data_IF_243509304677
#
_entry.id   IF_243509304677
#
_cell.length_a   1.000
_cell.length_b   1.000
_cell.length_c   1.000
_cell.angle_alpha   90.00
_cell.angle_beta   90.00
_cell.angle_gamma   90.00
#
_symmetry.space_group_name_H-M   'P 1'
#
loop_
_entity.id
_entity.type
_entity.pdbx_description
1 polymer ?
#
# COMPACT_ATOMS: atom_id res chain seq x y z
N UNK A 1 -22.38 -27.37 -0.77
CA UNK A 1 -22.19 -27.18 -2.45
C UNK A 1 -20.54 -27.24 -2.34
N UNK A 2 -20.04 -27.51 -3.47
CA UNK A 2 -19.01 -27.03 -3.83
C UNK A 2 -18.33 -25.76 -4.15
N UNK A 3 -16.84 -25.70 -3.41
CA UNK A 3 -15.91 -23.98 -3.54
C UNK A 3 -16.20 -24.31 -4.72
N UNK A 4 -16.64 -23.32 -6.10
CA UNK A 4 -16.45 -22.96 -7.48
C UNK A 4 -15.39 -21.92 -7.70
N UNK A 5 -14.21 -21.98 -8.64
CA UNK A 5 -13.72 -20.77 -8.83
C UNK A 5 -14.44 -19.79 -9.82
N UNK A 6 -14.64 -20.39 -10.82
CA UNK A 6 -15.91 -19.91 -11.45
C UNK A 6 -17.43 -19.39 -11.57
N UNK A 7 -17.88 -19.92 -10.36
CA UNK A 7 -19.12 -20.52 -10.23
C UNK A 7 -19.88 -22.06 -10.97
N UNK A 8 -20.96 -22.40 -10.53
CA UNK A 8 -21.92 -23.66 -10.78
C UNK A 8 -22.66 -22.97 -11.12
N UNK A 9 -23.38 -21.92 -11.81
CA UNK A 9 -24.72 -21.69 -12.20
C UNK A 9 -25.68 -22.72 -13.15
N UNK A 10 -26.91 -22.57 -12.92
CA UNK A 10 -27.58 -24.03 -14.41
C UNK A 10 -27.90 -23.27 -14.79
N UNK A 11 -27.26 -23.62 -16.22
CA UNK A 11 -27.99 -23.06 -17.92
C UNK A 11 -26.43 -22.22 -18.59
N UNK A 12 -25.31 -22.02 -17.45
CA UNK A 12 -23.82 -21.17 -17.83
C UNK A 12 -22.97 -22.47 -17.49
N UNK A 13 -22.52 -22.21 -18.83
CA UNK A 13 -20.95 -23.19 -18.66
C UNK A 13 -20.04 -22.15 -18.39
N UNK A 14 -19.30 -21.77 -17.06
CA UNK A 14 -18.26 -20.49 -17.09
C UNK A 14 -17.12 -21.46 -17.32
N UNK A 15 -16.58 -22.48 -17.09
CA UNK A 15 -15.37 -22.70 -17.71
C UNK A 15 -15.36 -23.17 -19.69
N UNK A 16 -16.22 -22.88 -19.78
CA UNK A 16 -16.25 -22.81 -21.22
C UNK A 16 -15.24 -22.02 -22.11
N UNK A 17 -14.37 -22.22 -22.90
CA UNK A 17 -13.04 -21.53 -23.72
C UNK A 17 -13.82 -21.68 -25.20
N UNK A 18 -14.80 -21.72 -25.71
CA UNK A 18 -15.47 -22.34 -27.13
C UNK A 18 -15.40 -20.72 -28.05
N UNK A 19 -15.61 -19.54 -27.21
CA UNK A 19 -15.06 -18.39 -27.47
C UNK A 19 -13.68 -17.44 -27.44
N UNK A 20 -12.79 -18.66 -27.16
CA UNK A 20 -11.34 -18.18 -27.11
C UNK A 20 -11.59 -17.88 -25.38
N UNK A 21 -9.69 -18.33 -25.06
CA UNK A 21 -9.52 -18.12 -23.75
C UNK A 21 -9.50 -17.23 -23.12
N UNK A 22 -8.76 -16.06 -23.48
CA UNK A 22 -8.83 -14.73 -22.94
C UNK A 22 -10.43 -13.99 -23.00
N UNK A 23 -11.37 -14.16 -23.79
CA UNK A 23 -12.61 -13.75 -23.95
C UNK A 23 -13.57 -14.28 -22.54
N UNK A 24 -13.01 -15.67 -21.75
CA UNK A 24 -13.67 -15.97 -20.51
C UNK A 24 -12.94 -14.90 -19.02
N UNK A 25 -13.90 -14.58 -19.08
CA UNK A 25 -13.82 -13.51 -17.71
C UNK A 25 -12.87 -14.23 -16.62
N UNK A 26 -13.74 -14.89 -16.27
CA UNK A 26 -13.01 -15.95 -15.00
C UNK A 26 -11.62 -16.42 -15.26
N UNK A 27 -11.09 -17.23 -16.60
CA UNK A 27 -9.98 -17.47 -17.20
C UNK A 27 -9.20 -16.46 -16.76
N UNK A 28 -9.46 -14.99 -17.02
CA UNK A 28 -8.68 -13.70 -17.07
C UNK A 28 -8.19 -13.49 -16.09
N UNK A 29 -9.31 -13.62 -14.84
CA UNK A 29 -9.05 -13.80 -13.18
C UNK A 29 -7.93 -14.49 -12.70
N UNK A 30 -8.15 -15.99 -13.50
CA UNK A 30 -7.28 -16.90 -13.14
C UNK A 30 -5.91 -16.61 -13.13
N UNK A 31 -5.84 -16.00 -14.12
CA UNK A 31 -4.53 -15.58 -14.87
C UNK A 31 -3.71 -14.24 -14.40
N UNK A 32 -4.53 -13.52 -13.78
CA UNK A 32 -3.93 -12.58 -12.60
C UNK A 32 -3.68 -13.06 -10.94
N UNK A 33 -3.88 -14.32 -10.96
CA UNK A 33 -3.46 -15.36 -10.13
C UNK A 33 -2.35 -15.63 -10.15
N UNK A 34 -1.74 -15.85 -11.01
CA UNK A 34 -0.24 -16.30 -11.54
C UNK A 34 0.88 -15.79 -11.14
N UNK A 35 1.41 -14.42 -11.36
CA UNK A 35 1.97 -13.40 -11.07
C UNK A 35 2.45 -13.49 -9.00
N UNK A 36 1.35 -13.40 -8.38
CA UNK A 36 0.51 -13.38 -7.06
C UNK A 36 1.39 -14.76 -6.61
N UNK A 37 1.14 -15.48 -7.13
CA UNK A 37 1.47 -17.03 -6.39
C UNK A 37 2.82 -17.41 -6.63
N UNK A 38 3.33 -17.18 -7.92
CA UNK A 38 4.52 -16.99 -8.31
C UNK A 38 5.52 -16.44 -7.60
N UNK A 39 5.45 -14.99 -7.06
CA UNK A 39 6.43 -14.16 -6.19
C UNK A 39 6.35 -14.42 -4.62
N UNK A 40 5.30 -15.39 -4.06
CA UNK A 40 5.30 -16.07 -2.88
C UNK A 40 5.99 -17.08 -2.24
N UNK A 41 6.49 -18.34 -4.01
CA UNK A 41 6.79 -19.43 -3.89
C UNK A 41 8.26 -18.84 -3.89
N UNK A 42 8.79 -17.67 -4.95
CA UNK A 42 9.71 -17.92 -4.78
C UNK A 42 10.56 -16.60 -3.73
N UNK A 43 10.14 -15.88 -2.94
CA UNK A 43 10.70 -15.27 -2.02
C UNK A 43 10.15 -15.72 -1.10
N UNK A 44 9.81 -16.88 -0.03
CA UNK A 44 9.07 -17.52 0.94
C UNK A 44 10.35 -18.20 1.46
N UNK A 45 11.31 -18.94 0.55
CA UNK A 45 12.65 -19.93 1.08
C UNK A 45 13.16 -18.16 1.54
N UNK A 46 13.61 -17.56 0.64
CA UNK A 46 14.43 -16.52 0.69
C UNK A 46 14.32 -16.00 2.11
N UNK A 47 13.27 -15.64 2.53
CA UNK A 47 12.74 -14.57 3.53
C UNK A 47 12.96 -15.52 4.87
N UNK A 48 12.74 -16.75 4.61
CA UNK A 48 13.03 -17.76 5.97
C UNK A 48 14.18 -18.39 6.47
N UNK A 49 14.80 -18.53 4.89
CA UNK A 49 16.36 -18.46 5.13
C UNK A 49 17.43 -17.17 5.85
N UNK A 50 16.70 -15.51 5.23
CA UNK A 50 17.10 -14.33 6.06
C UNK A 50 16.44 -14.67 7.32
N UNK A 51 15.44 -14.94 7.68
CA UNK A 51 15.23 -14.84 9.03
C UNK A 51 16.27 -15.43 9.88
N UNK A 52 16.77 -17.06 9.55
CA UNK A 52 16.51 -17.95 10.35
C UNK A 52 18.99 -17.71 10.30
N UNK A 53 19.22 -16.47 9.66
CA UNK A 53 20.12 -16.22 9.80
C UNK A 53 20.36 -15.25 10.31
N UNK A 54 19.24 -13.91 10.31
CA UNK A 54 19.36 -12.67 11.42
C UNK A 54 18.79 -13.37 12.86
N UNK A 55 17.86 -14.82 13.09
CA UNK A 55 18.05 -15.04 14.29
C UNK A 55 18.96 -15.54 15.59
N UNK A 56 20.42 -16.62 14.36
CA UNK A 56 21.14 -16.45 15.11
C UNK A 56 22.52 -15.69 15.44
N UNK A 57 22.53 -14.35 14.48
CA UNK A 57 23.21 -12.96 15.17
C UNK A 57 22.60 -11.58 15.19
N UNK A 58 22.53 -12.15 16.74
CA UNK A 58 21.88 -10.97 17.88
C UNK A 58 21.81 -9.54 17.59
N UNK A 59 22.70 -9.15 16.88
CA UNK A 59 23.30 -7.65 16.59
C UNK A 59 22.89 -7.74 14.94
N UNK A 60 21.69 -7.13 14.72
CA UNK A 60 21.55 -6.21 13.40
C UNK A 60 22.74 -5.59 12.94
N UNK A 61 23.54 -5.78 12.34
CA UNK A 61 24.95 -5.05 11.56
C UNK A 61 23.83 -3.46 11.21
N UNK A 62 23.31 -2.34 11.85
CA UNK A 62 22.91 -1.46 11.17
C UNK A 62 24.10 -0.33 9.84
N UNK A 63 25.20 -0.72 9.89
CA UNK A 63 25.96 -0.16 9.55
C UNK A 63 26.42 -0.50 7.88
N UNK A 64 25.30 -1.83 7.70
CA UNK A 64 25.34 -1.50 6.32
C UNK A 64 23.77 -1.25 5.38
N UNK A 65 23.04 -0.86 6.63
CA UNK A 65 21.84 -0.26 5.59
C UNK A 65 21.57 0.85 5.15
N UNK A 66 21.35 0.55 3.78
CA UNK A 66 21.28 1.22 2.71
C UNK A 66 19.70 1.63 2.07
N UNK A 67 19.30 3.15 1.83
CA UNK A 67 18.61 2.99 1.16
C UNK A 67 18.57 2.95 -0.33
N UNK A 68 17.89 2.33 -1.22
CA UNK A 68 17.68 2.30 -2.85
C UNK A 68 16.92 3.41 -2.96
N UNK A 69 17.44 4.16 -4.08
CA UNK A 69 17.10 5.28 -4.80
C UNK A 69 15.79 5.32 -5.32
N UNK A 70 14.81 6.15 -4.54
CA UNK A 70 12.99 6.03 -4.94
C UNK A 70 12.46 5.11 -4.07
N UNK A 71 13.43 5.08 -2.82
CA UNK A 71 12.97 4.30 -1.57
C UNK A 71 11.32 4.74 -0.89
N UNK A 72 11.40 6.64 -0.99
CA UNK A 72 10.19 6.95 -0.23
C UNK A 72 9.10 6.80 -1.47
N UNK A 73 9.39 6.93 -2.65
CA UNK A 73 8.23 6.84 -3.72
C UNK A 73 7.95 5.27 -3.92
N UNK A 74 8.54 4.36 -3.58
CA UNK A 74 8.39 3.17 -3.52
C UNK A 74 7.30 2.48 -2.60
N UNK A 75 8.01 3.00 -0.96
CA UNK A 75 6.53 2.90 0.10
C UNK A 75 5.23 3.59 -0.14
N UNK A 76 5.24 4.98 -0.74
CA UNK A 76 4.21 5.72 -0.93
C UNK A 76 3.54 4.81 -1.75
N UNK A 77 3.62 4.25 -2.82
CA UNK A 77 2.91 3.62 -4.18
C UNK A 77 2.38 1.79 -3.41
N UNK A 78 3.52 1.66 -2.63
CA UNK A 78 3.02 0.11 -2.33
C UNK A 78 1.83 0.44 -1.00
N UNK A 79 1.81 1.29 -0.15
CA UNK A 79 0.59 1.49 0.88
C UNK A 79 -0.70 2.07 -0.38
N UNK A 80 -0.52 2.65 -1.19
CA UNK A 80 -1.44 2.87 -2.03
C UNK A 80 -2.10 1.83 -2.75
N UNK A 81 -0.85 0.82 -3.39
CA UNK A 81 -1.43 -0.80 -3.74
C UNK A 81 -2.29 -1.46 -2.64
N UNK A 82 -1.89 -1.46 -1.71
CA UNK A 82 -2.42 -2.18 -0.77
C UNK A 82 -3.59 -2.23 -0.30
N UNK A 83 -3.93 -0.65 -0.19
CA UNK A 83 -5.36 0.10 -0.18
C UNK A 83 -5.94 -0.32 -1.24
N UNK A 84 -5.64 -0.21 -2.75
CA UNK A 84 -7.08 -0.29 -3.89
C UNK A 84 -7.08 -1.97 -3.63
N UNK A 85 -5.77 -2.95 -3.40
CA UNK A 85 -6.57 -4.08 -2.94
C UNK A 85 -7.54 -4.60 -2.27
N UNK A 86 -7.30 -3.76 -1.34
CA UNK A 86 -8.61 -3.84 0.08
C UNK A 86 -10.23 -3.39 -0.39
N UNK A 87 -9.93 -2.34 -1.44
CA UNK A 87 -11.20 -2.06 -2.20
C UNK A 87 -11.64 -2.63 -3.09
N UNK A 88 -10.40 -3.65 -3.92
CA UNK A 88 -11.22 -4.91 -4.94
C UNK A 88 -11.57 -5.99 -4.24
N UNK A 89 -10.88 -6.14 -3.32
CA UNK A 89 -11.47 -7.07 -2.14
C UNK A 89 -12.77 -6.92 -1.47
N UNK A 90 -12.99 -5.74 -1.57
CA UNK A 90 -14.43 -5.23 -0.58
C UNK A 90 -15.51 -5.76 -1.48
N UNK A 91 -14.81 -4.95 -3.02
CA UNK A 91 -15.89 -5.10 -4.12
C UNK A 91 -16.13 -6.46 -4.62
N UNK A 92 -15.37 -7.25 -4.88
CA UNK A 92 -15.37 -8.65 -4.91
C UNK A 92 -16.41 -9.47 -4.18
N UNK A 93 -16.07 -9.48 -2.71
CA UNK A 93 -17.16 -9.76 -1.30
C UNK A 93 -18.65 -9.28 -1.86
N UNK A 94 -18.73 -8.45 -2.10
CA UNK A 94 -19.70 -7.36 -2.40
C UNK A 94 -20.47 -8.06 -3.74
N UNK A 95 -19.92 -8.26 -4.74
CA UNK A 95 -20.25 -8.37 -6.38
C UNK A 95 -20.43 -10.13 -5.90
N UNK A 96 -19.65 -11.06 -4.99
CA UNK A 96 -19.93 -12.30 -4.89
C UNK A 96 -21.34 -12.55 -4.10
N UNK A 97 -21.48 -12.04 -3.36
CA UNK A 97 -22.86 -11.99 -2.37
C UNK A 97 -24.37 -11.66 -3.26
N UNK A 98 -23.65 -10.47 -4.05
CA UNK A 98 -25.13 -10.25 -5.15
C UNK A 98 -25.51 -11.25 -5.77
N UNK A 99 -25.13 -12.65 -6.37
CA UNK A 99 -25.02 -13.49 -7.15
C UNK A 99 -25.50 -14.82 -6.29
N UNK A 100 -26.79 -14.71 -6.03
CA UNK A 100 -27.71 -14.98 -4.80
C UNK A 100 -27.68 -17.01 -4.89
N UNK A 101 -26.64 -17.23 -6.02
CA UNK A 101 -27.17 -18.84 -6.06
C UNK A 101 -25.84 -19.83 -6.55
N UNK A 102 -24.23 -19.30 -6.38
CA UNK A 102 -23.49 -19.95 -6.13
C UNK A 102 -22.07 -19.10 -5.85
N UNK A 103 -21.24 -19.91 -5.12
CA UNK A 103 -20.27 -18.91 -4.59
C UNK A 103 -18.90 -18.77 -6.17
N UNK A 104 -18.50 -17.23 -6.16
CA UNK A 104 -17.75 -17.20 -7.25
C UNK A 104 -16.14 -16.55 -6.58
N UNK A 105 -15.61 -17.40 -6.61
CA UNK A 105 -14.61 -17.14 -5.78
C UNK A 105 -13.50 -16.69 -6.83
N UNK A 106 -13.60 -16.27 -8.16
CA UNK A 106 -12.75 -15.34 -8.85
C UNK A 106 -12.92 -13.95 -8.80
N UNK A 107 -14.11 -13.71 -8.31
CA UNK A 107 -14.07 -12.11 -7.96
C UNK A 107 -13.38 -11.35 -7.38
N UNK A 108 -12.62 -12.43 -5.89
CA UNK A 108 -12.19 -11.68 -4.51
C UNK A 108 -10.93 -12.43 -4.42
N UNK A 109 -10.59 -13.29 -4.75
CA UNK A 109 -9.59 -14.48 -4.07
C UNK A 109 -7.81 -13.95 -4.93
N UNK A 110 -8.20 -13.61 -6.44
CA UNK A 110 -7.20 -12.56 -7.14
C UNK A 110 -6.69 -11.68 -6.40
N UNK A 111 -7.61 -10.64 -5.41
CA UNK A 111 -7.17 -9.28 -5.00
C UNK A 111 -6.86 -9.77 -3.23
N UNK A 112 -7.30 -10.55 -3.02
CA UNK A 112 -6.66 -11.19 -1.52
C UNK A 112 -5.33 -11.54 -1.94
N UNK A 113 -5.08 -12.51 -2.89
CA UNK A 113 -3.59 -12.97 -3.24
C UNK A 113 -2.64 -11.86 -3.37
N UNK A 114 -3.24 -11.16 -4.16
CA UNK A 114 -2.60 -9.55 -4.60
C UNK A 114 -2.27 -8.76 -3.30
N UNK A 115 -3.13 -8.67 -2.30
CA UNK A 115 -2.70 -7.93 -1.03
C UNK A 115 -1.68 -8.98 -0.34
N UNK A 116 -1.57 -10.10 -0.21
CA UNK A 116 -0.84 -10.77 0.38
C UNK A 116 0.65 -10.79 -0.44
N UNK A 117 0.68 -11.08 -1.58
CA UNK A 117 1.77 -10.47 -2.81
C UNK A 117 2.66 -9.50 -2.65
N UNK A 118 1.31 -7.97 -2.25
CA UNK A 118 2.12 -7.34 -2.02
C UNK A 118 2.89 -6.60 -0.71
N UNK A 119 2.08 -6.82 0.32
CA UNK A 119 2.64 -6.79 1.42
C UNK A 119 4.30 -8.12 2.01
N UNK A 120 4.26 -9.37 1.69
CA UNK A 120 5.40 -10.38 1.06
C UNK A 120 6.57 -8.94 0.67
N UNK A 121 6.17 -8.70 -0.96
CA UNK A 121 6.77 -7.57 -1.74
C UNK A 121 7.60 -6.58 -1.05
N UNK A 122 7.27 -5.89 0.19
CA UNK A 122 7.73 -4.83 0.52
C UNK A 122 8.59 -5.97 1.88
N UNK A 123 8.17 -6.26 2.51
CA UNK A 123 8.86 -7.25 3.48
C UNK A 123 10.49 -7.99 2.81
N UNK A 124 9.89 -8.40 1.30
CA UNK A 124 11.46 -8.65 0.81
C UNK A 124 11.93 -7.18 0.22
N UNK A 125 12.02 -6.54 -0.01
CA UNK A 125 12.41 -5.52 -0.34
C UNK A 125 13.25 -5.09 0.77
N UNK A 126 12.57 -4.72 2.16
CA UNK A 126 13.18 -4.42 3.16
C UNK A 126 14.45 -5.11 3.70
N UNK A 127 14.13 -6.80 3.27
CA UNK A 127 15.10 -7.27 3.68
C UNK A 127 16.42 -7.20 3.01
N UNK A 128 15.74 -7.17 1.81
CA UNK A 128 17.37 -6.59 0.95
C UNK A 128 18.16 -5.35 0.68
N UNK A 129 17.14 -4.37 1.01
CA UNK A 129 17.99 -3.19 1.12
C UNK A 129 18.92 -3.46 2.84
N UNK A 130 18.45 -3.85 3.85
CA UNK A 130 18.92 -4.30 4.95
C UNK A 130 20.26 -5.28 4.61
N UNK A 131 20.03 -6.12 3.65
CA UNK A 131 21.29 -6.87 3.24
C UNK A 131 22.32 -6.53 2.02
N UNK A 132 21.70 -5.38 1.31
CA UNK A 132 22.48 -4.60 0.52
C UNK A 132 22.52 -5.54 -0.74
N UNK A 133 22.43 -6.38 -1.18
CA UNK A 133 21.92 -7.23 -2.18
C UNK A 133 21.24 -7.23 -3.37
N UNK A 134 21.36 -5.92 -4.27
CA UNK A 134 20.29 -5.40 -5.34
C UNK A 134 20.13 -6.52 -6.21
N UNK A 135 21.08 -7.80 -6.60
CA UNK A 135 20.55 -8.40 -7.70
C UNK A 135 19.28 -9.25 -7.16
N UNK A 136 19.02 -9.89 -6.13
CA UNK A 136 17.78 -10.08 -6.02
C UNK A 136 16.65 -9.43 -5.85
N UNK A 137 16.46 -8.03 -6.55
CA UNK A 137 15.48 -7.27 -6.73
C UNK A 137 15.26 -7.54 -8.17
N UNK A 138 16.03 -8.83 -9.00
CA UNK A 138 15.80 -8.52 -10.31
C UNK A 138 14.53 -9.64 -10.14
N UNK A 139 14.07 -10.79 -8.94
CA UNK A 139 12.59 -11.36 -8.70
C UNK A 139 11.81 -10.19 -8.50
N UNK A 140 11.82 -9.35 -7.95
CA UNK A 140 10.79 -8.59 -8.51
C UNK A 140 10.49 -7.63 -8.98
N UNK A 141 11.14 -7.00 -9.79
CA UNK A 141 11.07 -5.96 -11.32
C UNK A 141 10.15 -7.31 -12.30
N UNK A 142 10.62 -9.09 -12.19
CA UNK A 142 9.80 -9.87 -12.89
C UNK A 142 8.72 -9.52 -12.70
N UNK A 143 8.55 -9.98 -10.96
CA UNK A 143 6.94 -10.22 -10.79
C UNK A 143 6.17 -8.84 -11.01
N UNK A 144 6.56 -7.07 -11.24
CA UNK A 144 6.16 -6.68 -11.32
C UNK A 144 5.94 -6.31 -12.64
N UNK A 145 6.62 -6.95 -13.56
CA UNK A 145 6.39 -6.64 -15.09
C UNK A 145 5.09 -8.10 -15.66
N UNK A 146 5.23 -9.14 -14.78
CA UNK A 146 4.35 -10.08 -15.04
C UNK A 146 2.62 -9.43 -14.32
N UNK A 147 2.71 -8.71 -13.36
CA UNK A 147 1.48 -8.21 -12.95
C UNK A 147 1.04 -7.54 -13.48
N UNK A 148 1.99 -6.37 -14.00
CA UNK A 148 1.27 -5.08 -14.89
C UNK A 148 0.98 -5.75 -16.32
N UNK A 149 1.21 -7.08 -16.95
CA UNK A 149 0.68 -7.07 -17.89
C UNK A 149 -0.44 -8.33 -17.89
N UNK A 150 -0.75 -8.66 -16.85
CA UNK A 150 -1.62 -9.67 -16.83
C UNK A 150 -3.26 -8.60 -16.38
N UNK A 151 -2.95 -7.70 -15.48
CA UNK A 151 -3.70 -6.62 -14.83
C UNK A 151 -4.38 -5.92 -16.15
N UNK A 152 -3.24 -5.57 -17.20
CA UNK A 152 -3.29 -4.77 -18.81
C UNK A 152 -4.72 -5.71 -19.69
N UNK A 153 -4.18 -7.33 -19.79
CA UNK A 153 -4.88 -8.07 -20.21
C UNK A 153 -6.36 -7.28 -19.60
N UNK A 154 -6.30 -7.85 -18.60
CA UNK A 154 -7.96 -7.89 -17.67
C UNK A 154 -8.74 -6.36 -18.13
N UNK A 155 -7.80 -4.78 -18.32
CA UNK A 155 -8.17 -4.05 -18.44
C UNK A 155 -8.99 -3.57 -19.69
N UNK A 156 -7.73 -4.39 -20.64
CA UNK A 156 -8.14 -4.34 -21.94
C UNK A 156 -9.24 -5.15 -22.36
N UNK A 157 -9.61 -6.39 -21.52
CA UNK A 157 -10.82 -7.02 -21.70
C UNK A 157 -12.34 -6.49 -21.31
N UNK A 158 -12.00 -5.28 -20.27
CA UNK A 158 -12.86 -4.61 -19.88
C UNK A 158 -13.59 -3.67 -20.79
N UNK A 159 -12.55 -3.05 -21.45
CA UNK A 159 -12.96 -1.97 -22.67
C UNK A 159 -13.06 -3.00 -23.86
N UNK A 160 -12.95 -4.07 -24.35
CA UNK A 160 -13.49 -4.41 -25.70
C UNK A 160 -15.03 -4.99 -24.90
N UNK A 161 -15.16 -4.99 -23.36
CA UNK A 161 -16.94 -5.77 -23.62
C UNK A 161 -17.38 -4.60 -23.32
N UNK A 162 -17.02 -3.50 -23.50
CA UNK A 162 -17.85 -2.04 -23.24
C UNK A 162 -17.50 -1.61 -21.85
N UNK A 163 -17.16 -2.88 -20.88
CA UNK A 163 -17.62 -2.26 -19.59
C UNK A 163 -16.70 -0.38 -19.48
N UNK A 164 -17.43 0.25 -19.44
CA UNK A 164 -16.90 1.74 -18.75
C UNK A 164 -16.53 2.47 -17.27
N UNK A 165 -16.07 3.54 -17.49
CA UNK A 165 -15.94 3.87 -16.13
C UNK A 165 -16.84 4.07 -15.27
N UNK A 166 -18.36 3.27 -15.94
CA UNK A 166 -19.73 3.21 -14.54
C UNK A 166 -19.46 2.25 -13.70
N UNK A 167 -18.84 1.29 -14.30
CA UNK A 167 -18.66 0.55 -13.01
C UNK A 167 -16.98 0.38 -12.18
N UNK A 168 -17.30 0.35 -11.03
CA UNK A 168 -16.25 0.14 -10.17
C UNK A 168 -15.23 -0.64 -10.38
N UNK A 169 -15.12 -1.76 -10.61
CA UNK A 169 -14.08 -2.55 -10.78
C UNK A 169 -12.89 -2.39 -12.09
N UNK A 170 -14.00 -1.36 -13.36
CA UNK A 170 -13.22 -0.77 -13.73
C UNK A 170 -11.87 0.09 -13.74
N UNK A 171 -12.79 0.98 -13.00
CA UNK A 171 -11.94 1.76 -12.21
C UNK A 171 -10.87 1.80 -11.27
N UNK A 172 -11.23 0.43 -10.74
CA UNK A 172 -9.95 -0.02 -9.17
C UNK A 172 -8.78 -0.92 -10.59
N UNK A 173 -9.41 -1.62 -11.68
CA UNK A 173 -8.18 -2.43 -12.41
C UNK A 173 -7.47 -1.36 -12.92
N UNK A 174 -8.39 -0.09 -13.74
CA UNK A 174 -7.18 0.64 -14.08
C UNK A 174 -6.29 1.16 -13.15
N UNK A 175 -6.60 1.90 -11.66
CA UNK A 175 -5.76 2.43 -11.25
C UNK A 175 -4.96 1.47 -10.59
N UNK A 176 -5.25 0.11 -10.37
CA UNK A 176 -4.45 -1.15 -10.20
C UNK A 176 -3.20 -1.26 -11.52
N UNK A 177 -3.51 -0.97 -12.60
CA UNK A 177 -2.81 -1.04 -14.08
C UNK A 177 -1.74 0.43 -13.58
N UNK A 178 -2.04 1.80 -13.50
CA UNK A 178 -1.10 2.29 -13.24
C UNK A 178 -0.37 2.41 -12.29
N UNK A 179 -0.63 2.13 -11.00
CA UNK A 179 0.28 1.76 -9.52
C UNK A 179 1.28 0.72 -9.85
N UNK A 180 0.94 -0.26 -10.72
CA UNK A 180 2.11 -1.10 -10.75
C UNK A 180 3.06 -0.77 -12.42
N UNK A 181 2.59 -0.37 -12.65
CA UNK A 181 3.08 0.57 -13.99
C UNK A 181 4.29 1.46 -12.85
N UNK A 182 3.32 2.25 -12.31
CA UNK A 182 4.58 3.24 -11.44
C UNK A 182 5.26 2.43 -10.70
N UNK A 183 5.17 1.37 -10.03
CA UNK A 183 6.28 0.29 -9.05
C UNK A 183 7.48 0.04 -10.41
N UNK A 184 6.75 -0.83 -11.65
CA UNK A 184 7.59 -0.75 -12.59
C UNK A 184 8.81 0.33 -12.76
N UNK A 185 8.40 1.04 -12.79
CA UNK A 185 8.90 2.36 -13.57
C UNK A 185 9.89 2.74 -12.27
N UNK A 186 9.35 2.59 -11.16
CA UNK A 186 11.03 2.79 -9.60
C UNK A 186 11.66 1.88 -10.05
N UNK A 187 11.37 0.58 -10.11
CA UNK A 187 12.40 -0.81 -10.98
C UNK A 187 13.27 -0.53 -11.29
N UNK A 188 13.09 0.30 -12.70
CA UNK A 188 13.85 0.62 -13.71
C UNK A 188 14.58 1.83 -13.15
N UNK A 189 13.91 2.51 -12.53
CA UNK A 189 15.32 3.74 -12.02
C UNK A 189 16.61 3.39 -11.09
N UNK A 190 15.77 2.31 -10.21
CA UNK A 190 16.37 1.33 -9.34
C UNK A 190 17.79 0.61 -10.27
N UNK A 191 17.29 0.06 -11.12
CA UNK A 191 18.49 -0.76 -12.30
C UNK A 191 19.26 0.17 -12.85
N UNK A 192 18.67 1.54 -13.26
CA UNK A 192 19.27 2.74 -14.00
C UNK A 192 20.53 3.02 -13.04
N UNK A 193 20.31 3.42 -12.35
CA UNK A 193 21.07 4.58 -10.99
C UNK A 193 21.92 3.50 -10.46
N UNK A 194 21.93 1.87 -9.95
CA UNK A 194 22.77 1.22 -9.25
C UNK A 194 23.60 0.17 -10.62
N UNK A 195 23.43 0.28 -11.65
CA UNK A 195 23.99 -0.53 -12.73
C UNK A 195 23.72 -1.38 -12.33
N UNK A 196 23.20 -2.21 -11.23
CA UNK A 196 24.08 -4.06 -11.26
C UNK A 196 23.47 -5.24 -12.17
N UNK A 197 22.57 -4.74 -12.97
CA UNK A 197 22.01 -5.58 -14.14
C UNK A 197 22.89 -5.07 -15.02
N UNK A 198 23.27 -6.13 -16.31
CA UNK A 198 23.90 -6.07 -17.87
C UNK A 198 24.92 -4.23 -17.94
N UNK A 199 25.86 -4.16 -16.45
CA UNK A 199 26.38 -3.37 -16.93
C UNK A 199 27.84 -3.97 -16.17
N UNK A 200 28.94 -3.60 -16.89
CA UNK A 200 30.36 -4.37 -16.13
C UNK A 200 30.74 -3.45 -14.91
N UNK A 201 30.44 -2.92 -14.28
CA UNK A 201 30.99 -1.61 -13.12
C UNK A 201 29.63 -1.50 -12.00
N UNK A 202 29.78 -2.02 -11.37
CA UNK A 202 28.17 -1.44 -10.21
C UNK A 202 28.59 -0.83 -9.61
N UNK A 203 27.46 0.37 -9.48
CA UNK A 203 27.44 1.67 -8.59
C UNK A 203 27.88 0.78 -7.11
N UNK A 204 28.42 0.34 -6.45
CA UNK A 204 28.67 0.60 -4.44
C UNK A 204 28.56 2.18 -4.04
N UNK A 205 27.41 1.91 -3.21
CA UNK A 205 27.67 3.18 -2.40
C UNK A 205 27.95 2.90 -1.41
N UNK A 206 28.48 4.00 -0.48
CA UNK A 206 28.81 3.60 0.75
C UNK A 206 27.38 4.02 1.98
N UNK A 207 27.06 3.25 2.59
CA UNK A 207 25.99 3.78 3.91
C UNK A 207 26.69 5.10 4.55
N UNK A 208 25.82 5.89 4.37
CA UNK A 208 25.60 6.91 5.49
C UNK A 208 26.76 6.88 6.28
N UNK A 209 27.69 7.94 6.28
CA UNK A 209 28.74 7.98 8.04
C UNK A 209 27.89 7.64 9.28
N UNK A 210 27.26 8.61 9.14
CA UNK A 210 26.23 8.61 10.64
C UNK A 210 25.73 7.38 11.30
N UNK A 211 25.15 5.99 10.16
CA UNK A 211 25.17 5.16 10.11
C UNK A 211 26.66 4.08 10.91
N UNK A 212 27.59 4.47 10.79
CA UNK A 212 28.91 3.76 10.83
C UNK A 212 29.34 4.13 12.33
N UNK A 213 28.93 5.54 12.94
CA UNK A 213 29.17 5.96 14.15
C UNK A 213 28.13 5.26 15.29
N UNK A 214 28.88 4.06 15.79
CA UNK A 214 28.18 3.39 16.76
C UNK A 214 27.42 4.04 17.94
N UNK A 215 28.06 5.63 18.52
CA UNK A 215 27.55 6.58 18.88
C UNK A 215 26.20 7.07 18.92
N UNK A 216 25.61 6.90 17.05
CA UNK A 216 24.10 7.27 16.89
C UNK A 216 23.49 6.35 17.42
N UNK A 217 22.30 6.53 17.82
CA UNK A 217 21.39 5.37 18.09
C UNK A 217 20.23 6.13 17.92
N UNK A 218 19.76 8.07 17.42
CA UNK A 218 18.60 8.72 17.00
C UNK A 218 18.40 8.06 15.69
N UNK A 219 17.93 6.70 15.34
CA UNK A 219 17.70 6.19 13.80
C UNK A 219 16.62 6.64 12.69
N UNK A 220 15.35 7.87 13.51
CA UNK A 220 14.39 7.93 12.86
C UNK A 220 14.74 8.78 11.36
N UNK A 221 15.96 9.34 10.80
CA UNK A 221 16.27 9.80 9.42
C UNK A 221 16.23 8.84 8.37
N UNK A 222 17.23 7.77 9.59
CA UNK A 222 17.82 6.47 8.26
C UNK A 222 17.06 5.19 8.52
N UNK A 223 15.76 5.51 8.95
CA UNK A 223 14.81 3.79 8.89
C UNK A 223 13.96 4.02 7.97
N UNK A 224 13.32 2.91 7.58
CA UNK A 224 11.99 3.03 6.25
C UNK A 224 11.01 3.69 6.78
N UNK A 225 10.23 4.53 5.80
CA UNK A 225 9.08 5.06 5.75
C UNK A 225 7.97 4.95 6.70
N UNK A 226 7.76 3.36 7.09
CA UNK A 226 6.62 3.50 7.82
C UNK A 226 7.38 2.88 9.18
N UNK A 227 8.45 2.42 9.72
CA UNK A 227 9.45 2.92 10.91
C UNK A 227 9.25 4.35 11.09
N UNK A 228 9.32 5.55 10.12
CA UNK A 228 9.04 6.91 10.55
C UNK A 228 8.21 7.01 10.87
N UNK A 229 7.10 6.51 10.41
CA UNK A 229 5.31 7.20 10.73
C UNK A 229 4.87 6.43 11.93
N UNK A 230 5.28 5.07 12.39
CA UNK A 230 4.69 4.59 13.57
C UNK A 230 5.91 4.54 14.56
N UNK A 231 6.96 5.37 14.35
CA UNK A 231 8.08 4.87 15.33
C UNK A 231 8.56 3.46 15.69
N UNK A 232 8.28 2.58 15.14
CA UNK A 232 9.18 1.33 15.31
C UNK A 232 9.87 1.23 16.06
N UNK A 233 11.29 1.75 15.19
CA UNK A 233 12.71 1.58 15.84
C UNK A 233 12.85 2.49 17.13
N UNK A 234 11.88 2.68 17.99
CA UNK A 234 11.62 2.95 18.86
C UNK A 234 11.67 2.25 20.04
N UNK A 235 11.00 1.24 19.47
CA UNK A 235 11.01 -0.36 20.29
C UNK A 235 11.50 -0.35 21.42
N UNK A 236 12.97 -0.82 20.87
CA UNK A 236 14.10 -1.31 21.87
C UNK A 236 14.53 -0.25 22.91
N UNK A 237 14.64 0.74 22.87
CA UNK A 237 14.64 1.53 23.38
C UNK A 237 13.32 1.62 24.64
N UNK A 238 12.61 1.81 24.27
CA UNK A 238 11.00 1.98 25.04
C UNK A 238 11.14 0.88 26.64
N UNK A 239 11.00 -0.90 25.50
CA UNK A 239 11.33 -1.80 26.18
C UNK A 239 12.45 -1.49 27.29
N UNK A 240 13.64 -1.26 26.57
CA UNK A 240 14.99 -1.33 27.35
C UNK A 240 15.02 -0.16 28.54
N UNK A 241 13.94 0.56 28.14
CA UNK A 241 14.13 2.13 29.87
C UNK A 241 13.27 1.15 30.46
N UNK A 242 12.35 0.29 30.61
CA UNK A 242 11.68 -0.25 31.66
C UNK A 242 12.04 -1.28 32.26
N UNK A 243 13.48 -1.64 31.68
CA UNK A 243 14.11 -2.58 32.67
C UNK A 243 15.29 -1.92 33.09
N UNK A 244 16.70 -0.76 32.90
CA UNK A 244 16.83 0.03 33.60
C UNK A 244 16.72 1.34 32.93
N UNK A 245 16.77 2.60 33.89
CA UNK A 245 17.16 4.01 33.58
C UNK A 245 18.19 4.06 32.36
N UNK A 246 17.22 5.59 31.67
CA UNK A 246 18.09 6.19 30.51
C UNK A 246 18.76 7.08 31.29
N UNK A 247 20.44 6.30 31.04
CA UNK A 247 21.58 7.44 30.85
C UNK A 247 21.66 7.93 29.78
N UNK A 248 22.65 9.24 29.91
CA UNK A 248 22.60 9.75 28.33
C UNK A 248 23.68 9.13 27.35
N UNK A 249 24.41 8.24 28.07
CA UNK A 249 25.39 7.39 27.15
C UNK A 249 23.90 6.56 25.96
N UNK A 250 22.92 6.25 26.74
CA UNK A 250 21.95 5.54 26.19
C UNK A 250 21.09 6.13 24.78
N UNK A 251 21.05 7.33 25.12
CA UNK A 251 20.35 8.16 23.60
C UNK A 251 21.39 8.43 23.07
N UNK A 252 22.25 8.15 23.25
CA UNK A 252 23.55 8.44 22.16
C UNK A 252 23.65 9.94 21.43
N UNK A 253 24.51 9.65 20.30
CA UNK A 253 24.60 11.12 19.63
C UNK A 253 23.60 11.45 18.56
N UNK A 254 23.38 13.05 18.21
CA UNK A 254 22.50 13.11 17.18
C UNK A 254 23.03 12.98 15.82
N UNK A 255 22.31 12.60 14.95
CA UNK A 255 22.97 12.29 13.69
C UNK A 255 23.27 13.96 12.58
N UNK A 256 24.33 13.88 11.99
CA UNK A 256 24.45 15.21 11.47
C UNK A 256 23.49 15.91 11.06
N UNK A 257 22.37 15.60 10.23
CA UNK A 257 21.65 16.43 9.95
C UNK A 257 20.66 17.50 10.75
N UNK A 258 20.88 17.12 12.27
CA UNK A 258 20.51 17.30 13.35
C UNK A 258 20.85 18.12 14.37
N UNK A 259 22.59 18.00 14.27
CA UNK A 259 23.35 18.83 14.92
C UNK A 259 23.56 20.48 14.65
N UNK A 260 23.66 21.09 16.07
CA UNK A 260 23.54 22.51 16.34
C UNK A 260 24.96 23.14 15.00
N UNK A 261 25.20 23.22 14.93
CA UNK A 261 26.74 23.56 13.88
C UNK A 261 26.01 23.55 12.24
N UNK A 262 25.76 22.16 11.84
CA UNK A 262 25.25 21.78 10.88
C UNK A 262 23.62 22.59 10.55
N UNK A 263 22.71 22.97 11.15
CA UNK A 263 21.89 24.01 11.01
C UNK A 263 22.24 25.24 11.05
N UNK A 264 23.17 25.47 12.01
CA UNK A 264 23.46 27.00 11.73
C UNK A 264 24.33 27.48 10.81
N UNK A 265 25.13 26.57 10.34
CA UNK A 265 25.95 27.03 9.05
C UNK A 265 24.76 27.53 8.03
N UNK A 266 23.85 26.22 7.80
CA UNK A 266 22.53 26.13 7.24
C UNK A 266 21.74 27.42 6.86
N UNK A 267 21.53 27.92 8.31
CA UNK A 267 20.84 28.91 8.46
C UNK A 267 21.97 30.18 7.78
N UNK A 268 23.48 30.23 8.26
CA UNK A 268 24.32 31.05 8.28
C UNK A 268 24.11 31.29 6.56
N UNK A 269 24.20 30.36 5.82
CA UNK A 269 25.13 30.55 4.39
C UNK A 269 23.66 30.93 3.82
N UNK A 270 22.02 30.72 4.30
CA UNK A 270 20.77 31.55 3.69
C UNK A 270 21.03 32.80 4.03
N UNK A 271 21.26 33.47 5.09
CA UNK A 271 21.42 34.41 5.59
C UNK A 271 22.47 35.23 4.68
N UNK A 272 23.79 35.50 4.21
CA UNK A 272 24.49 35.21 3.46
C UNK A 272 24.42 35.85 2.35
N UNK A 273 23.75 34.42 1.56
CA UNK A 273 23.00 34.72 0.48
C UNK A 273 21.91 35.65 0.10
N UNK A 274 21.16 36.35 0.70
CA UNK A 274 20.31 37.86 0.91
C UNK A 274 21.37 38.83 0.63
N UNK A 275 22.55 39.13 0.98
CA UNK A 275 23.75 40.21 0.57
C UNK A 275 23.62 40.19 -1.05
N UNK A 276 22.98 40.83 -1.87
CA UNK A 276 23.40 41.15 -2.92
C UNK A 276 24.72 42.13 -3.60
N UNK A 277 25.21 41.90 -4.12
CA UNK A 277 26.70 42.83 -4.85
C UNK A 277 25.62 44.08 -5.06
N UNK A 278 24.24 44.29 -5.34
CA UNK A 278 23.73 45.37 -5.47
C UNK A 278 23.63 46.56 -4.44
N UNK A 279 23.24 46.03 -3.11
CA UNK A 279 23.20 46.59 -1.95
C UNK A 279 23.59 46.30 -0.64
N UNK A 280 25.13 46.59 -0.58
CA UNK A 280 25.27 45.70 0.82
C UNK A 280 25.65 46.34 1.63
N UNK A 281 24.50 47.16 2.38
CA UNK A 281 24.48 48.35 3.44
C UNK A 281 23.05 47.45 3.92
N UNK A 282 22.03 46.87 3.05
CA UNK A 282 20.73 46.47 3.08
C UNK A 282 21.03 45.48 4.32
N UNK A 283 20.46 45.47 5.70
CA UNK A 283 20.39 44.18 6.75
C UNK A 283 19.36 42.94 5.69
N UNK A 284 19.95 41.91 6.04
CA UNK A 284 19.07 40.74 5.36
C UNK A 284 18.06 40.38 6.64
N UNK A 285 17.50 39.75 5.84
CA UNK A 285 16.14 39.83 6.53
C UNK A 285 16.31 38.42 7.34
N UNK A 286 16.47 38.04 8.68
CA UNK A 286 16.23 36.43 9.11
C UNK A 286 14.74 35.97 9.09
N UNK A 287 13.52 36.16 8.46
CA UNK A 287 12.95 35.60 8.33
C UNK A 287 12.70 35.12 6.87
N UNK A 288 13.20 35.46 6.32
CA UNK A 288 13.50 35.13 4.61
C UNK A 288 14.49 33.74 4.69
N UNK A 289 15.44 34.09 5.79
CA UNK A 289 16.70 33.53 5.71
C UNK A 289 16.32 31.88 6.19
N UNK A 290 15.29 32.13 7.28
CA UNK A 290 14.63 31.00 8.25
C UNK A 290 13.65 30.09 7.04
N UNK A 291 12.61 31.02 6.38
CA UNK A 291 12.10 30.06 5.27
C UNK A 291 12.99 29.60 4.31
N UNK A 292 14.04 29.98 3.30
CA UNK A 292 14.86 29.64 2.59
C UNK A 292 15.65 28.15 3.09
N UNK A 293 15.71 28.56 4.47
CA UNK A 293 16.89 27.26 4.87
C UNK A 293 15.83 26.28 5.71
N UNK A 294 14.68 26.37 6.12
CA UNK A 294 13.96 25.50 6.93
C UNK A 294 12.26 25.34 6.54
N UNK A 295 11.64 26.21 4.94
CA UNK A 295 10.92 26.11 4.33
C UNK A 295 10.10 24.82 3.75
N UNK A 296 11.00 24.03 3.26
CA UNK A 296 10.47 22.81 2.59
C UNK A 296 10.05 21.65 4.03
N UNK A 297 10.74 21.50 4.95
CA UNK A 297 9.98 21.01 5.80
C UNK A 297 8.67 20.88 6.80
N UNK A 298 9.07 22.33 6.81
CA UNK A 298 7.79 23.36 6.83
C UNK A 298 6.61 22.82 6.12
N UNK A 299 6.60 23.48 4.82
CA UNK A 299 5.51 23.07 4.21
C UNK A 299 4.86 21.80 4.23
N UNK A 300 5.88 20.99 3.88
CA UNK A 300 5.52 19.27 3.96
C UNK A 300 4.73 19.25 5.15
N UNK A 301 5.26 19.13 6.52
CA UNK A 301 4.40 19.36 7.96
C UNK A 301 3.11 20.10 7.64
N UNK A 302 2.83 20.64 7.22
CA UNK A 302 1.74 21.72 7.15
C UNK A 302 0.38 21.25 5.86
N UNK A 303 1.56 19.94 4.67
CA UNK A 303 0.50 19.27 3.95
C UNK A 303 0.37 17.85 4.74
N UNK A 304 0.70 17.19 5.77
CA UNK A 304 0.09 16.49 6.44
C UNK A 304 -1.06 16.64 7.43
N UNK A 305 -1.07 18.20 7.99
CA UNK A 305 -1.56 18.45 8.27
C UNK A 305 -2.81 18.52 7.83
N UNK A 306 -3.19 19.56 7.05
CA UNK A 306 -4.09 19.79 5.99
C UNK A 306 -4.81 18.15 5.47
N UNK A 307 -4.21 17.20 4.94
CA UNK A 307 -4.56 15.94 4.44
C UNK A 307 -5.25 15.14 5.52
N UNK A 308 -4.58 15.24 7.39
CA UNK A 308 -5.07 14.75 8.48
C UNK A 308 -6.12 14.88 8.98
N UNK A 309 -6.77 16.63 8.87
CA UNK A 309 -7.79 17.45 8.93
C UNK A 309 -9.04 16.99 7.83
N UNK A 310 -8.32 16.47 6.50
CA UNK A 310 -9.60 15.82 5.58
C UNK A 310 -9.87 14.70 5.77
N UNK A 311 -8.71 13.64 6.49
CA UNK A 311 -9.40 12.45 6.25
C UNK A 311 -10.43 12.30 7.81
N UNK A 312 -9.66 13.46 8.64
CA UNK A 312 -10.42 13.51 9.99
C UNK A 312 -12.26 13.67 9.61
N UNK A 313 -12.59 14.14 8.87
CA UNK A 313 -14.15 14.38 8.29
C UNK A 313 -14.87 13.17 7.62
N UNK A 314 -14.08 12.13 7.39
CA UNK A 314 -14.40 11.08 6.45
C UNK A 314 -14.89 10.08 8.04
N UNK A 315 -14.29 10.29 9.36
CA UNK A 315 -15.27 9.60 9.97
C UNK A 315 -16.22 9.66 10.45
N UNK A 316 -16.87 10.63 10.54
CA UNK A 316 -18.41 11.48 10.82
C UNK A 316 -19.54 10.32 9.42
N UNK A 317 -19.08 10.91 8.46
CA UNK A 317 -19.44 11.01 7.28
C UNK A 317 -19.46 9.36 6.60
N UNK A 318 -18.63 8.65 7.24
CA UNK A 318 -18.83 7.23 6.97
C UNK A 318 -20.05 6.40 7.96
N UNK A 319 -19.73 6.85 9.12
CA UNK A 319 -20.80 7.12 10.18
C UNK A 319 -22.62 7.38 10.25
N UNK A 320 -22.41 8.60 8.85
CA UNK A 320 -23.80 8.80 8.54
C UNK A 320 -24.37 8.15 7.61
N UNK A 321 -23.26 7.15 6.53
CA UNK A 321 -23.21 6.98 5.59
C UNK A 321 -24.11 5.20 6.11
N UNK A 322 -23.26 4.58 6.89
CA UNK A 322 -23.71 3.46 7.27
C UNK A 322 -24.56 3.26 8.48
N UNK A 323 -25.82 4.43 8.96
CA UNK A 323 -26.72 4.58 9.52
C UNK A 323 -28.08 4.95 8.92
N UNK A 324 -27.40 5.54 7.37
CA UNK A 324 -28.30 5.65 6.73
C UNK A 324 -29.07 4.61 5.79
N UNK A 325 -28.17 3.35 5.82
CA UNK A 325 -27.86 2.48 5.39
C UNK A 325 -28.93 0.86 6.05
N UNK A 326 -28.40 1.29 7.46
CA UNK A 326 -28.95 0.41 8.22
C UNK A 326 -30.35 0.85 8.16
N UNK A 327 -30.91 2.06 8.18
CA UNK A 327 -32.26 2.66 8.36
C UNK A 327 -33.20 2.49 7.34
N UNK A 328 -32.60 2.32 5.68
CA UNK A 328 -32.94 2.04 4.74
C UNK A 328 -33.37 0.22 4.85
N UNK A 329 -32.95 -0.54 5.29
CA UNK A 329 -32.79 -2.19 5.59
C UNK A 329 -34.53 -2.04 6.32
N UNK A 330 -34.20 -1.55 7.50
CA UNK A 330 -34.78 -1.57 8.73
C UNK A 330 -36.93 -1.13 7.95
N UNK A 331 -36.67 -0.04 7.48
CA UNK A 331 -37.67 0.68 6.76
C UNK A 331 -38.25 -0.27 5.23
N UNK A 332 -37.36 -1.26 4.79
CA UNK A 332 -38.03 -2.39 3.72
C UNK A 332 -38.45 -3.51 4.61
N UNK A 333 -38.04 -4.17 5.62
CA UNK A 333 -38.05 -5.21 6.27
C UNK A 333 -39.62 -4.70 6.85
N UNK A 334 -39.44 -4.05 7.39
CA UNK A 334 -40.65 -3.75 8.19
C UNK A 334 -42.12 -3.10 7.16
N UNK A 335 -42.00 -2.64 5.54
CA UNK A 335 -42.38 -2.64 4.47
C UNK A 335 -42.94 -4.01 4.17
N UNK A 336 -41.90 -5.28 3.89
CA UNK A 336 -42.69 -6.47 3.88
C UNK A 336 -43.49 -6.68 4.91
N UNK A 337 -42.97 -6.52 6.53
CA UNK A 337 -44.03 -7.35 7.38
C UNK A 337 -45.02 -6.90 7.10
N UNK A 338 -45.78 -5.75 7.09
CA UNK A 338 -47.08 -4.67 7.04
C UNK A 338 -47.52 -5.31 5.67
N UNK A 339 -47.40 -5.60 4.48
CA UNK A 339 -47.52 -6.53 3.47
C UNK A 339 -48.03 -7.86 3.81
N UNK A 340 -46.95 -8.80 3.82
CA UNK A 340 -47.39 -9.99 5.11
C UNK A 340 -48.32 -9.71 5.46
N UNK A 341 -48.54 -9.06 6.48
CA UNK A 341 -50.38 -8.79 7.62
C UNK A 341 -51.04 -8.25 6.63
N UNK A 342 -51.01 -7.91 6.29
CA UNK A 342 -52.31 -7.63 4.99
C UNK A 342 -52.77 -8.42 3.93
N UNK A 343 -52.20 -9.22 3.31
CA UNK A 343 -52.29 -10.76 3.15
C UNK A 343 -52.63 -11.60 3.74
N UNK A 344 -52.16 -11.74 5.06
CA UNK A 344 -53.26 -12.37 5.98
C UNK A 344 -54.71 -12.55 6.42
N UNK A 345 -54.85 -11.20 6.69
CA UNK A 345 -55.93 -10.69 7.28
C UNK A 345 -56.57 -10.73 6.10
N UNK A 346 -56.55 -10.40 5.01
CA UNK A 346 -57.33 -10.43 3.30
C UNK A 346 -57.91 -11.96 3.52
N UNK A 347 -56.96 -12.73 3.65
CA UNK A 347 -56.95 -14.22 3.42
C UNK A 347 -57.91 -15.09 4.56
N UNK A 348 -58.12 -14.40 5.74
CA UNK A 348 -58.72 -14.21 6.97
C UNK A 348 -60.23 -14.13 6.97
N UNK A 349 -60.40 -12.99 6.30
CA UNK A 349 -61.78 -12.62 5.76
C UNK A 349 -62.25 -13.33 4.36
N UNK A 350 -61.22 -13.87 3.40
CA UNK A 350 -62.17 -14.87 2.66
C UNK A 350 -62.33 -16.08 3.15
N UNK A 351 -61.72 -16.60 4.14
CA UNK A 351 -62.07 -17.63 4.69
C UNK A 351 -63.27 -18.15 5.99
N UNK A 352 -63.20 -16.68 6.51
CA UNK A 352 -64.64 -16.68 7.57
C UNK A 352 -66.14 -16.45 6.45
N UNK A 353 -65.64 -15.91 5.17
CA UNK A 353 -67.44 -15.59 4.16
C UNK A 353 -67.24 -16.72 3.71
N UNK A 354 -66.78 -17.93 3.39
CA UNK A 354 -66.47 -19.20 3.07
C UNK A 354 -67.23 -20.35 4.24
N UNK A 355 -67.50 -19.91 5.14
CA UNK A 355 -68.24 -20.72 6.07
C UNK A 355 -69.35 -20.66 6.30
N UNK A 356 -69.80 -18.97 5.90
CA UNK A 356 -71.10 -18.66 6.25
C UNK A 356 -72.08 -18.87 4.96
N UNK A 357 -71.78 -19.67 4.11
CA UNK A 357 -72.70 -20.16 2.97
C UNK A 357 -72.79 -21.81 3.15
#
# INVERSE_FOLDING_TARGET
MALSFCGNDKGINPYSVVQGTLNNGCFVDALNLVPHVFLLFITFPILFIGWGSQSSKVQIHHNTWLHFPGHNMRWILTFSLLFVHVCEFAEGIVSDKMMLTTTHLHLFLPAFMGFIAATTSVVYYHNIETSNFPKLLLVLFIYWVLAFITKSIKLWKFASHEVGPQHLRFCITALLVLLYGLLMAVEINVIRVRKYVFFANPQKVKPPEDLQDLGVRFLQPFVNLLSKATYWWMNPLIIGAHKRPIELKKIGKLPIAMRALTNYLKLKDAYEDQRTAEDPNKAPSIWRSMYRAFGRPILLSSTFRYLADLLGFAGPLCICGIVKYLKKDKLSEQDKAKVGEEYLEGKTQILASVEML
#
